data_IF_841428115855
#
_entry.id   IF_841428115855
#
_cell.length_a   1.000
_cell.length_b   1.000
_cell.length_c   1.000
_cell.angle_alpha   90.00
_cell.angle_beta   90.00
_cell.angle_gamma   90.00
#
_symmetry.space_group_name_H-M   'P 1'
#
loop_
_entity.id
_entity.type
_entity.pdbx_description
1 polymer ?
#
# COMPACT_ATOMS: atom_id res chain seq x y z
N UNK A 1 -11.37 -6.39 1.05
CA UNK A 1 -10.45 -6.21 -0.20
C UNK A 1 -8.86 -6.51 0.11
N UNK A 2 -8.28 -6.40 -1.16
CA UNK A 2 -6.72 -5.90 -1.54
C UNK A 2 -6.22 -4.99 -1.88
N UNK A 3 -5.62 -3.87 -0.93
CA UNK A 3 -4.73 -3.13 -1.27
C UNK A 3 -3.64 -3.22 -1.59
N UNK A 4 -3.78 -2.52 -2.69
CA UNK A 4 -1.84 -2.91 -3.81
C UNK A 4 -1.06 -1.78 -3.08
N UNK A 5 0.37 -2.47 -2.81
CA UNK A 5 1.40 -1.14 -2.20
C UNK A 5 2.22 -0.87 -3.28
N UNK A 6 2.65 0.60 -3.43
CA UNK A 6 3.02 1.40 -4.96
C UNK A 6 4.22 1.01 -5.30
N UNK A 7 5.09 -0.24 -4.62
CA UNK A 7 5.99 -0.90 -5.06
C UNK A 7 5.79 -1.69 -5.79
N UNK A 8 4.52 -2.42 -5.59
CA UNK A 8 4.02 -3.71 -6.52
C UNK A 8 3.82 -2.78 -7.78
N UNK A 9 3.05 -1.62 -7.90
CA UNK A 9 2.15 -0.60 -8.53
C UNK A 9 3.37 -0.44 -9.45
N UNK A 10 4.36 0.35 -8.99
CA UNK A 10 5.66 0.83 -9.30
C UNK A 10 6.43 -0.30 -10.46
N UNK A 11 6.28 -1.06 -10.00
CA UNK A 11 6.83 -2.71 -10.52
C UNK A 11 6.13 -2.90 -11.51
N UNK A 12 4.98 -2.63 -11.52
CA UNK A 12 3.79 -2.99 -12.47
C UNK A 12 3.81 -2.51 -13.70
N UNK A 13 4.54 -0.87 -13.89
CA UNK A 13 4.22 0.31 -14.71
C UNK A 13 5.88 0.32 -15.25
N UNK A 14 6.69 -0.36 -14.70
CA UNK A 14 8.09 -1.01 -14.84
C UNK A 14 8.31 -1.91 -15.59
N UNK A 15 7.25 -2.62 -15.76
CA UNK A 15 6.89 -4.30 -16.72
C UNK A 15 7.88 -5.37 -16.06
N UNK A 16 8.53 -5.13 -15.00
CA UNK A 16 9.07 -5.69 -13.90
C UNK A 16 8.49 -7.41 -13.61
N UNK A 17 8.83 -8.53 -13.46
CA UNK A 17 8.37 -9.42 -13.25
C UNK A 17 8.83 -10.17 -11.49
N UNK A 18 7.90 -10.72 -10.82
CA UNK A 18 8.14 -11.30 -9.68
C UNK A 18 7.15 -11.42 -9.05
N UNK A 19 6.94 -12.30 -7.95
CA UNK A 19 6.13 -12.79 -7.07
C UNK A 19 4.76 -12.19 -6.90
N UNK A 20 4.77 -10.79 -6.34
CA UNK A 20 3.97 -10.26 -5.94
C UNK A 20 3.26 -9.59 -7.44
N UNK A 21 3.89 -9.31 -8.41
CA UNK A 21 3.14 -8.99 -9.82
C UNK A 21 2.70 -10.50 -10.42
N UNK A 22 3.06 -11.45 -10.04
CA UNK A 22 2.20 -12.61 -10.88
C UNK A 22 1.31 -12.80 -9.49
N UNK A 23 0.92 -12.39 -8.44
CA UNK A 23 -0.36 -12.37 -7.84
C UNK A 23 -1.29 -11.48 -7.99
N UNK A 24 -0.73 -9.77 -8.54
CA UNK A 24 -1.42 -9.42 -9.00
C UNK A 24 -1.93 -9.43 -10.48
N UNK A 25 -1.22 -10.14 -10.92
CA UNK A 25 -1.67 -9.97 -12.73
C UNK A 25 -2.58 -11.38 -12.12
N UNK A 26 -3.22 -12.48 -10.78
CA UNK A 26 -4.27 -13.36 -10.73
C UNK A 26 -5.33 -12.79 -10.50
N UNK A 27 -5.60 -11.70 -9.71
CA UNK A 27 -6.25 -10.82 -9.35
C UNK A 27 -7.66 -10.44 -10.03
N UNK A 28 -8.91 -10.14 -9.42
CA UNK A 28 -10.45 -9.64 -10.20
C UNK A 28 -9.97 -8.24 -9.60
N UNK A 29 -9.95 -7.19 -10.98
CA UNK A 29 -10.13 -5.77 -10.51
C UNK A 29 -11.35 -5.42 -9.13
N UNK A 30 -12.32 -6.53 -9.11
CA UNK A 30 -13.24 -6.21 -8.43
C UNK A 30 -12.71 -6.24 -6.98
N UNK A 31 -11.42 -7.16 -6.51
CA UNK A 31 -11.21 -6.96 -5.34
C UNK A 31 -9.79 -6.08 -5.28
N UNK A 32 -9.89 -5.07 -5.86
CA UNK A 32 -8.56 -4.80 -5.55
C UNK A 32 -8.97 -3.57 -4.96
N UNK A 33 -8.50 -2.47 -4.13
CA UNK A 33 -8.44 -1.14 -3.64
C UNK A 33 -7.63 -0.36 -4.15
N UNK A 34 -7.74 0.88 -4.57
CA UNK A 34 -6.66 2.05 -4.75
C UNK A 34 -6.53 3.29 -3.67
N UNK A 35 -5.61 2.80 -2.79
CA UNK A 35 -6.04 4.18 -1.45
C UNK A 35 -5.17 5.47 -2.10
N UNK A 36 -5.62 6.46 -1.56
CA UNK A 36 -5.29 7.69 -1.53
C UNK A 36 -3.93 8.30 -1.96
N UNK A 37 -3.24 7.87 -0.88
CA UNK A 37 -1.50 8.05 -0.25
C UNK A 37 -0.87 6.74 -1.34
N UNK A 38 -1.25 5.66 -1.98
CA UNK A 38 -0.39 4.86 -3.38
C UNK A 38 -0.89 5.32 -3.95
N UNK A 39 -2.19 5.74 -4.53
CA UNK A 39 -2.21 6.76 -5.62
C UNK A 39 -1.23 7.77 -5.74
N UNK A 40 -1.25 8.90 -5.04
CA UNK A 40 -0.04 9.64 -5.18
C UNK A 40 1.48 9.18 -5.08
N UNK A 41 1.85 8.11 -4.45
CA UNK A 41 2.65 7.77 -4.13
C UNK A 41 3.40 7.18 -5.99
N UNK A 42 2.57 6.34 -6.53
CA UNK A 42 2.78 6.10 -7.97
C UNK A 42 3.09 7.39 -8.83
N UNK A 43 1.72 8.45 -8.89
CA UNK A 43 1.89 8.95 -10.12
C UNK A 43 2.96 10.07 -9.59
N UNK A 44 3.61 10.19 -8.53
CA UNK A 44 4.70 11.62 -8.15
C UNK A 44 6.13 10.95 -8.98
N UNK A 45 5.81 9.34 -9.43
CA UNK A 45 7.15 9.04 -9.47
C UNK A 45 7.72 8.82 -11.82
N UNK A 46 6.33 9.31 -12.20
CA UNK A 46 6.21 9.92 -13.54
C UNK A 46 6.91 11.11 -13.81
N UNK A 47 7.92 11.02 -14.65
CA UNK A 47 8.27 12.28 -15.39
C UNK A 47 7.56 12.72 -16.49
N UNK A 48 7.16 11.95 -17.53
CA UNK A 48 6.68 12.58 -18.62
C UNK A 48 5.36 12.53 -18.15
N UNK A 49 4.67 13.43 -18.81
CA UNK A 49 2.70 13.63 -18.72
C UNK A 49 2.31 12.45 -19.32
N UNK A 50 2.85 11.89 -19.98
CA UNK A 50 2.30 11.01 -20.82
C UNK A 50 1.93 9.83 -20.35
N UNK A 51 2.99 9.19 -19.39
CA UNK A 51 3.31 8.34 -18.47
C UNK A 51 2.38 8.66 -17.45
N UNK A 52 2.03 9.61 -16.34
CA UNK A 52 1.55 9.89 -15.81
C UNK A 52 0.25 9.87 -16.24
N UNK A 53 -0.17 10.16 -17.11
CA UNK A 53 -2.11 9.98 -17.79
C UNK A 53 -2.43 8.72 -17.97
N UNK A 54 -1.43 7.64 -18.25
CA UNK A 54 -1.44 6.56 -18.66
C UNK A 54 -1.89 5.50 -17.52
N UNK A 55 -1.06 6.24 -16.14
CA UNK A 55 -1.09 5.59 -14.90
C UNK A 55 -1.96 6.01 -14.30
N UNK A 56 -2.91 7.34 -14.06
CA UNK A 56 -3.79 7.78 -13.95
C UNK A 56 -4.81 7.33 -14.18
N UNK A 57 -5.21 6.71 -15.63
CA UNK A 57 -6.06 6.04 -16.31
C UNK A 57 -6.47 4.55 -15.63
N UNK A 58 -5.33 3.56 -15.51
CA UNK A 58 -5.24 2.34 -15.26
C UNK A 58 -5.66 2.40 -13.49
N UNK A 59 -5.37 3.46 -12.72
CA UNK A 59 -5.90 3.00 -11.63
C UNK A 59 -7.37 3.61 -11.20
N UNK A 60 -7.08 4.85 -11.97
CA UNK A 60 -8.87 4.87 -11.67
C UNK A 60 -10.11 4.10 -12.25
N UNK A 61 -9.75 3.13 -12.98
CA UNK A 61 -10.46 2.16 -13.23
C UNK A 61 -11.17 1.03 -12.15
N UNK A 62 -10.09 1.18 -10.81
CA UNK A 62 -10.25 0.75 -9.59
C UNK A 62 -11.37 1.56 -8.46
N UNK A 63 -11.54 0.49 -7.24
CA UNK A 63 -11.93 1.99 -6.75
C UNK A 63 -10.45 2.28 -5.88
N UNK A 64 -11.36 3.69 -6.00
CA UNK A 64 -9.95 4.96 -4.94
C UNK A 64 -11.04 5.35 -3.73
N UNK A 65 -10.40 5.26 -2.61
CA UNK A 65 -10.71 5.34 -1.65
C UNK A 65 -9.80 5.90 -0.54
N UNK A 66 -10.11 7.25 0.19
CA UNK A 66 -9.36 8.04 1.29
C UNK A 66 -8.92 7.04 2.19
N UNK A 67 -7.17 6.92 2.99
CA UNK A 67 -6.69 6.59 3.50
C UNK A 67 -6.69 6.77 5.26
N UNK A 68 -6.81 8.04 5.54
CA UNK A 68 -6.35 8.54 6.62
C UNK A 68 -7.32 8.93 7.15
N UNK A 69 -7.84 10.02 7.39
CA UNK A 69 -8.80 10.81 8.50
C UNK A 69 -8.26 10.46 9.57
N UNK A 70 -9.34 11.11 10.60
CA UNK A 70 -8.96 11.22 11.98
C UNK A 70 -8.63 9.82 12.73
N UNK A 71 -8.95 8.74 12.49
CA UNK A 71 -9.29 7.60 13.09
C UNK A 71 -8.30 6.98 12.60
N UNK A 72 -7.76 6.87 11.69
CA UNK A 72 -6.29 6.47 11.29
C UNK A 72 -5.47 6.97 11.67
N UNK A 73 -5.46 8.31 11.44
CA UNK A 73 -4.25 8.93 11.81
C UNK A 73 -3.71 8.86 13.50
N UNK A 74 -4.67 8.68 14.25
CA UNK A 74 -4.50 8.61 16.09
C UNK A 74 -4.22 6.87 15.99
N UNK A 75 -4.72 6.05 15.39
CA UNK A 75 -4.44 4.95 15.37
C UNK A 75 -3.01 4.05 14.87
N UNK A 76 -2.74 5.18 13.53
CA UNK A 76 -0.86 5.08 13.26
C UNK A 76 -0.15 5.43 14.45
N UNK A 77 -0.33 6.86 14.67
CA UNK A 77 -0.07 7.34 16.09
C UNK A 77 0.50 6.25 17.22
N UNK A 78 -0.85 5.73 17.47
CA UNK A 78 -0.44 4.74 18.91
C UNK A 78 0.70 3.72 17.91
N UNK A 79 0.06 3.00 16.77
CA UNK A 79 1.02 1.99 16.17
C UNK A 79 2.44 2.16 16.23
N UNK A 80 2.63 3.57 15.82
CA UNK A 80 3.94 3.86 15.60
C UNK A 80 4.69 3.80 16.92
N UNK A 81 4.49 4.70 17.59
CA UNK A 81 4.69 4.50 19.21
C UNK A 81 4.85 3.40 19.85
N UNK A 82 3.83 2.50 19.82
CA UNK A 82 4.39 0.99 19.82
C UNK A 82 5.79 0.55 19.68
N UNK A 83 5.94 0.50 18.27
CA UNK A 83 6.82 0.08 17.96
C UNK A 83 8.29 0.87 18.15
N UNK A 84 7.90 2.08 18.17
CA UNK A 84 9.17 2.49 18.96
C UNK A 84 9.29 2.54 20.22
N UNK A 85 8.70 2.19 21.13
CA UNK A 85 8.78 1.27 22.34
C UNK A 85 9.31 0.36 22.89
N UNK A 86 9.25 -0.82 21.75
CA UNK A 86 10.16 -2.19 21.27
C UNK A 86 11.34 -2.05 20.79
N UNK A 87 11.75 -0.99 20.47
CA UNK A 87 13.03 -0.24 20.10
C UNK A 87 12.92 -0.40 18.56
N UNK A 88 12.06 -0.40 17.89
CA UNK A 88 11.76 -0.61 16.15
C UNK A 88 11.18 0.97 15.48
N UNK A 89 12.12 0.82 14.77
CA UNK A 89 11.74 2.53 14.20
C UNK A 89 11.36 2.65 12.62
N UNK A 90 10.45 2.47 12.24
CA UNK A 90 9.52 2.42 11.21
C UNK A 90 9.78 3.54 10.25
N UNK A 91 10.71 3.51 9.48
CA UNK A 91 11.24 4.45 7.99
C UNK A 91 10.45 5.63 7.34
N UNK A 92 9.02 5.54 7.82
CA UNK A 92 8.32 5.68 7.37
C UNK A 92 6.78 6.03 7.42
N UNK A 93 6.19 7.37 8.00
CA UNK A 93 4.92 7.15 8.19
C UNK A 93 3.87 6.91 7.66
N UNK A 94 3.99 7.07 5.95
CA UNK A 94 3.18 6.74 5.72
C UNK A 94 3.21 4.99 5.35
N UNK A 95 4.50 4.55 5.72
CA UNK A 95 3.54 2.58 5.70
C UNK A 95 3.02 2.30 6.96
N UNK A 96 2.91 3.30 8.14
CA UNK A 96 2.37 2.85 8.97
C UNK A 96 1.00 3.32 8.81
N UNK A 97 0.32 4.35 8.08
CA UNK A 97 -0.59 4.93 8.06
C UNK A 97 -1.33 3.85 6.85
N UNK A 98 -0.70 3.55 6.30
CA UNK A 98 -1.24 2.04 4.83
C UNK A 98 -1.64 0.74 6.02
N UNK A 99 -0.66 0.62 6.78
CA UNK A 99 -0.63 -0.46 7.72
C UNK A 99 -2.20 -0.84 8.45
N UNK A 100 -2.02 0.70 9.17
CA UNK A 100 -3.30 0.90 9.63
C UNK A 100 -4.57 0.96 9.27
N UNK A 101 -4.67 1.25 8.04
CA UNK A 101 -5.82 2.07 7.44
C UNK A 101 -6.40 0.14 6.80
N UNK A 102 -5.41 -0.96 6.34
CA UNK A 102 -5.64 -2.06 5.92
C UNK A 102 -5.99 -2.74 7.11
N UNK A 103 -5.19 -2.60 8.84
CA UNK A 103 -6.19 -3.72 9.88
C UNK A 103 -7.34 -2.85 10.19
N UNK A 104 -7.44 -1.77 10.05
CA UNK A 104 -8.61 -1.14 10.64
C UNK A 104 -10.12 -1.46 10.14
N UNK A 105 -9.80 -1.69 8.73
CA UNK A 105 -10.71 -2.01 7.61
C UNK A 105 -10.74 -3.20 7.20
N UNK A 106 -9.80 -4.24 7.88
CA UNK A 106 -9.72 -5.72 7.73
C UNK A 106 -9.89 -6.03 5.65
N UNK A 107 -8.54 -5.17 5.13
CA UNK A 107 -7.77 -5.25 3.75
C UNK A 107 -6.53 -5.94 4.28
N UNK A 108 -6.35 -6.74 3.10
CA UNK A 108 -5.30 -7.63 3.04
C UNK A 108 -4.24 -6.40 2.38
N UNK A 109 -2.78 -6.21 2.81
CA UNK A 109 -1.95 -5.88 1.92
C UNK A 109 -0.61 -6.70 0.84
N UNK A 110 -0.68 -6.32 -0.85
CA UNK A 110 -0.02 -6.95 -1.36
C UNK A 110 1.52 -6.13 -1.30
N UNK A 111 2.31 -6.15 -1.18
CA UNK A 111 3.41 -5.43 -1.05
C UNK A 111 4.84 -5.92 -1.35
N UNK A 112 5.53 -5.44 -1.98
CA UNK A 112 7.09 -5.70 -2.26
C UNK A 112 8.09 -4.63 -1.45
N UNK A 113 8.07 -4.42 -0.33
CA UNK A 113 8.69 -3.48 0.14
C UNK A 113 9.41 -4.21 1.84
N UNK A 114 10.23 -4.83 2.58
CA UNK A 114 10.71 -5.24 3.15
C UNK A 114 10.61 -4.47 4.67
N UNK A 115 9.88 -3.06 4.52
CA UNK A 115 9.53 -2.06 5.38
C UNK A 115 8.46 -2.55 6.13
N UNK A 116 7.40 -3.41 5.47
CA UNK A 116 5.98 -4.28 5.91
C UNK A 116 6.41 -4.85 6.48
N UNK A 117 7.65 -5.75 6.85
CA UNK A 117 7.84 -6.92 7.08
C UNK A 117 7.33 -6.88 8.95
N UNK A 118 7.91 -5.57 9.56
CA UNK A 118 7.76 -5.31 10.97
C UNK A 118 6.04 -5.06 11.22
N UNK A 119 5.54 -4.78 10.82
CA UNK A 119 4.22 -4.08 10.63
C UNK A 119 3.25 -5.27 10.82
N UNK A 120 3.46 -6.22 9.85
CA UNK A 120 3.34 -7.33 9.51
C UNK A 120 3.03 -8.49 11.05
N UNK A 121 4.65 -8.59 11.57
CA UNK A 121 4.56 -9.41 12.92
C UNK A 121 4.43 -8.44 14.09
N UNK A 122 4.42 -7.41 13.93
CA UNK A 122 4.02 -7.01 15.33
C UNK A 122 2.82 -6.10 15.35
N UNK A 123 2.02 -5.64 14.58
CA UNK A 123 0.99 -5.06 14.22
C UNK A 123 -0.03 -5.78 13.95
N UNK A 124 -0.12 -6.84 13.40
CA UNK A 124 -1.48 -8.19 12.68
C UNK A 124 -1.74 -7.64 11.56
N UNK A 125 -0.80 -6.63 10.80
CA UNK A 125 -1.25 -6.27 9.22
C UNK A 125 -1.41 -7.75 8.92
N UNK A 126 -2.19 -7.95 7.49
CA UNK A 126 -2.07 -9.23 7.10
C UNK A 126 -2.16 -8.72 5.67
N UNK A 127 -1.14 -9.61 5.18
CA UNK A 127 -0.35 -9.53 3.75
C UNK A 127 -1.02 -10.81 2.55
N UNK A 128 -0.85 -10.35 1.79
CA UNK A 128 -1.22 -11.12 0.73
C UNK A 128 0.09 -11.71 -0.13
N UNK A 129 0.83 -12.95 0.44
CA UNK A 129 2.37 -14.07 0.05
C UNK A 129 2.42 -14.67 -0.67
N UNK A 130 3.04 -14.72 -1.68
CA UNK A 130 3.37 -15.65 -2.90
C UNK A 130 3.87 -16.92 -2.16
#
# INVERSE_FOLDING_TARGET
MIVVDSSVWIDHFNGRSNPSINLLDGLSGSQLLVGDLILAEVLQGFRSAADFNTALEVLSAFEVRAMVGREVAIEAARNYRGLRARGLSPRNTVDTLIATFCILNGHFLLHNDRDFDQLEKHLGLRVLAA
#
